data_IF_044698010327
#
_entry.id   IF_044698010327
#
_cell.length_a   1.000
_cell.length_b   1.000
_cell.length_c   1.000
_cell.angle_alpha   90.00
_cell.angle_beta   90.00
_cell.angle_gamma   90.00
#
_symmetry.space_group_name_H-M   'P 1'
#
loop_
_entity.id
_entity.type
_entity.pdbx_description
1 polymer ?
#
# COMPACT_ATOMS: atom_id res chain seq x y z
N UNK A 1 -26.01 -3.79 -2.08
CA UNK A 1 -24.53 -4.31 -3.12
C UNK A 1 -24.59 -6.02 -2.26
N UNK A 2 -24.36 -7.07 -3.05
CA UNK A 2 -23.96 -8.35 -2.40
C UNK A 2 -22.75 -8.42 -2.11
N UNK A 3 -22.18 -8.17 -0.52
CA UNK A 3 -20.64 -7.98 -0.83
C UNK A 3 -19.93 -10.02 -0.35
N UNK A 4 -21.01 -10.79 -0.50
CA UNK A 4 -20.46 -12.12 0.17
C UNK A 4 -19.68 -12.76 -1.23
N UNK A 5 -19.37 -12.25 -2.43
CA UNK A 5 -19.01 -12.29 -3.30
C UNK A 5 -17.18 -11.92 -2.99
N UNK A 6 -17.12 -11.04 -3.01
CA UNK A 6 -16.04 -9.75 -2.13
C UNK A 6 -15.15 -10.54 -0.91
N UNK A 7 -16.10 -11.15 -0.24
CA UNK A 7 -15.59 -11.81 1.27
C UNK A 7 -15.04 -13.14 0.97
N UNK A 8 -15.25 -13.84 0.02
CA UNK A 8 -15.25 -15.19 -0.48
C UNK A 8 -13.64 -15.23 -1.10
N UNK A 9 -13.22 -13.82 -1.66
CA UNK A 9 -12.41 -13.53 -2.58
C UNK A 9 -10.92 -13.26 -1.75
N UNK A 10 -11.14 -12.43 -0.63
CA UNK A 10 -10.25 -11.79 0.10
C UNK A 10 -9.60 -12.11 1.40
N UNK A 11 -8.60 -12.20 1.39
CA UNK A 11 -8.16 -12.87 2.96
C UNK A 11 -8.70 -12.35 4.33
N UNK A 12 -8.62 -13.47 4.98
CA UNK A 12 -9.56 -12.90 6.28
C UNK A 12 -8.57 -11.57 7.16
N UNK A 13 -9.27 -10.62 7.40
CA UNK A 13 -8.33 -9.31 7.95
C UNK A 13 -8.33 -8.36 7.40
N UNK A 14 -8.16 -8.55 5.64
CA UNK A 14 -7.50 -7.81 5.04
C UNK A 14 -8.36 -6.12 4.48
N UNK A 15 -9.62 -6.43 5.09
CA UNK A 15 -10.66 -5.39 4.23
C UNK A 15 -11.73 -5.52 5.56
N UNK A 16 -12.03 -4.07 6.42
CA UNK A 16 -12.84 -3.98 7.18
C UNK A 16 -14.38 -4.11 6.10
N UNK A 17 -15.27 -5.06 6.22
CA UNK A 17 -16.49 -4.53 5.15
C UNK A 17 -17.26 -4.01 6.22
N UNK A 18 -17.43 -3.13 7.12
CA UNK A 18 -18.44 -2.84 7.77
C UNK A 18 -18.45 -1.24 7.43
N UNK A 19 -17.15 -0.47 7.12
CA UNK A 19 -16.42 0.61 6.51
C UNK A 19 -16.38 0.61 5.03
N UNK A 20 -16.47 -1.05 4.25
CA UNK A 20 -16.34 -0.98 2.90
C UNK A 20 -17.96 -0.81 2.69
N UNK A 21 -18.89 -1.35 3.38
CA UNK A 21 -20.37 -0.88 3.05
C UNK A 21 -20.99 0.02 3.02
N UNK A 22 -20.34 0.84 3.77
CA UNK A 22 -20.69 2.38 4.09
C UNK A 22 -19.67 3.17 2.92
N UNK A 23 -18.99 3.01 2.54
CA UNK A 23 -17.62 3.65 1.02
C UNK A 23 -19.05 3.01 -0.37
N UNK A 24 -19.57 1.69 -0.13
CA UNK A 24 -20.39 1.51 -1.12
C UNK A 24 -21.48 2.27 -1.05
N UNK A 25 -22.29 2.30 -0.08
CA UNK A 25 -23.46 3.40 0.29
C UNK A 25 -23.23 4.94 -0.30
N UNK A 26 -22.10 5.20 -0.55
CA UNK A 26 -22.07 6.55 -0.96
C UNK A 26 -22.05 6.58 -2.51
N UNK A 27 -22.44 5.23 -3.02
CA UNK A 27 -22.70 5.32 -4.70
C UNK A 27 -23.92 4.99 -5.34
N UNK A 28 -24.91 5.05 -3.68
CA UNK A 28 -26.17 4.38 -3.87
C UNK A 28 -27.44 5.96 -4.38
N UNK A 29 -26.63 7.00 -4.62
CA UNK A 29 -27.50 8.26 -5.13
C UNK A 29 -27.45 8.16 -6.52
N UNK A 30 -28.06 8.05 -7.45
CA UNK A 30 -28.23 8.16 -9.18
C UNK A 30 -26.87 9.33 -10.01
N UNK A 31 -26.25 10.50 -8.74
CA UNK A 31 -25.41 11.58 -8.83
C UNK A 31 -23.88 11.33 -8.77
N UNK A 32 -23.95 10.20 -7.61
CA UNK A 32 -22.61 10.15 -6.57
C UNK A 32 -21.81 8.63 -7.01
N UNK A 33 -20.51 8.68 -7.22
CA UNK A 33 -19.61 7.83 -7.45
C UNK A 33 -18.37 7.89 -6.70
N UNK A 34 -18.62 8.59 -5.43
CA UNK A 34 -17.94 8.56 -4.59
C UNK A 34 -17.54 7.54 -4.10
N UNK A 35 -17.37 6.28 -3.68
CA UNK A 35 -17.07 5.13 -3.35
C UNK A 35 -16.34 4.66 -4.18
N UNK A 36 -17.02 4.24 -5.61
CA UNK A 36 -15.81 3.63 -6.70
C UNK A 36 -14.53 4.60 -6.65
N UNK A 37 -14.83 6.61 -6.83
CA UNK A 37 -13.89 7.12 -7.02
C UNK A 37 -12.82 7.27 -5.80
N UNK A 38 -12.98 6.62 -4.71
CA UNK A 38 -12.15 6.38 -3.33
C UNK A 38 -11.33 5.60 -3.94
N UNK A 39 -11.84 4.14 -3.73
CA UNK A 39 -11.55 3.11 -4.56
C UNK A 39 -10.52 3.04 -5.38
N UNK A 40 -10.65 3.45 -6.68
CA UNK A 40 -10.19 3.50 -8.22
C UNK A 40 -8.99 4.29 -7.74
N UNK A 41 -9.08 5.51 -6.99
CA UNK A 41 -8.14 6.71 -6.70
C UNK A 41 -6.93 6.47 -6.03
N UNK A 42 -7.22 5.15 -4.62
CA UNK A 42 -6.32 4.82 -4.41
C UNK A 42 -5.81 3.74 -5.04
N UNK A 43 -5.82 2.62 -5.56
CA UNK A 43 -5.67 1.35 -6.51
C UNK A 43 -4.49 1.94 -7.32
N UNK A 44 -5.07 3.66 -8.51
CA UNK A 44 -4.11 3.80 -9.05
C UNK A 44 -2.67 4.65 -8.37
N UNK A 45 -3.17 5.20 -7.33
CA UNK A 45 -2.18 5.87 -6.64
C UNK A 45 -1.05 4.99 -6.00
N UNK A 46 -1.80 3.35 -5.20
CA UNK A 46 -1.20 2.56 -5.40
C UNK A 46 -0.08 2.20 -6.08
N UNK A 47 -0.60 1.65 -6.90
CA UNK A 47 0.43 1.33 -8.38
C UNK A 47 1.59 2.03 -8.52
N UNK A 48 1.06 3.95 -9.18
CA UNK A 48 2.00 5.00 -9.48
C UNK A 48 3.05 4.49 -8.13
N UNK A 49 3.03 4.98 -6.90
CA UNK A 49 3.63 4.57 -6.05
C UNK A 49 5.08 3.20 -5.44
N UNK A 50 3.92 1.83 -5.93
CA UNK A 50 5.05 0.98 -5.67
C UNK A 50 6.00 0.96 -7.23
N UNK A 51 5.13 1.49 -8.18
CA UNK A 51 6.62 1.94 -9.27
C UNK A 51 7.73 2.44 -9.09
N UNK A 52 6.89 4.00 -8.69
CA UNK A 52 8.55 4.47 -8.15
C UNK A 52 9.34 4.21 -6.85
N UNK A 53 8.81 3.22 -5.52
CA UNK A 53 9.64 2.57 -4.94
C UNK A 53 11.03 1.27 -5.03
N UNK A 54 9.85 0.66 -6.95
CA UNK A 54 10.57 -0.25 -7.21
C UNK A 54 12.20 0.10 -7.73
N UNK A 55 11.67 1.30 -8.74
CA UNK A 55 12.88 2.36 -8.92
C UNK A 55 13.92 2.59 -8.28
N UNK A 56 13.24 2.81 -7.09
CA UNK A 56 14.21 3.18 -5.70
C UNK A 56 15.14 2.05 -5.70
N UNK A 57 14.24 0.69 -4.92
CA UNK A 57 15.17 -0.05 -4.97
C UNK A 57 16.06 -0.73 -5.60
N UNK A 58 15.49 -1.03 -7.25
CA UNK A 58 16.75 -1.04 -8.13
C UNK A 58 18.33 -0.49 -7.86
N UNK A 59 18.30 0.61 -7.64
CA UNK A 59 19.44 1.94 -7.88
C UNK A 59 20.13 1.62 -6.32
N UNK A 60 19.82 0.50 -5.43
CA UNK A 60 20.49 0.16 -4.13
C UNK A 60 22.01 -0.13 -4.14
N UNK A 61 22.71 -0.07 -3.03
CA UNK A 61 24.36 -0.16 -3.13
C UNK A 61 25.15 -1.58 -3.39
N UNK A 62 24.02 -2.98 -3.02
CA UNK A 62 24.14 -3.96 -3.53
C UNK A 62 24.13 -4.03 -4.59
N UNK A 63 24.27 -3.74 -5.48
CA UNK A 63 23.80 -4.39 -7.18
C UNK A 63 25.05 -3.42 -7.77
N UNK A 64 25.50 -2.28 -7.13
CA UNK A 64 26.87 -0.84 -8.06
C UNK A 64 27.92 -1.49 -6.97
N UNK A 65 29.20 -1.72 -8.20
CA UNK A 65 30.59 -1.54 -7.43
C UNK A 65 31.34 -0.32 -6.78
N UNK A 66 30.30 0.56 -6.86
CA UNK A 66 30.29 2.03 -6.45
C UNK A 66 29.61 2.45 -5.92
N UNK A 67 28.99 2.37 -4.37
CA UNK A 67 27.68 3.27 -3.54
C UNK A 67 27.64 4.62 -4.15
N UNK A 68 26.40 5.10 -4.09
CA UNK A 68 26.62 6.69 -4.22
C UNK A 68 26.71 6.84 -2.92
N UNK A 69 26.90 8.87 -2.45
CA UNK A 69 27.69 9.41 -0.84
C UNK A 69 26.35 9.04 0.08
N UNK A 70 26.90 8.70 1.29
CA UNK A 70 25.83 8.44 2.40
C UNK A 70 24.86 9.49 2.19
N UNK A 71 24.74 10.69 2.14
CA UNK A 71 23.76 12.07 1.99
C UNK A 71 23.01 11.73 1.00
N UNK A 72 23.16 11.29 -0.05
CA UNK A 72 22.11 10.66 -1.55
C UNK A 72 21.58 9.80 -1.05
N UNK A 73 21.90 8.45 -0.14
CA UNK A 73 21.47 7.41 0.06
C UNK A 73 20.40 7.58 1.48
N UNK A 74 20.65 8.68 2.23
CA UNK A 74 20.00 8.35 3.45
C UNK A 74 18.84 9.88 3.01
N UNK A 75 18.31 10.84 2.07
CA UNK A 75 17.80 11.15 1.07
C UNK A 75 16.60 10.22 0.28
N UNK A 76 17.26 9.15 0.11
CA UNK A 76 16.21 7.88 -0.67
C UNK A 76 15.27 7.31 0.57
N UNK A 77 15.93 7.25 1.64
CA UNK A 77 15.11 6.58 2.57
C UNK A 77 14.28 7.27 2.89
N UNK A 78 14.50 8.40 2.94
CA UNK A 78 13.56 9.57 3.53
C UNK A 78 12.23 9.82 2.71
N UNK A 79 12.48 9.74 0.88
CA UNK A 79 11.51 9.73 0.12
C UNK A 79 10.70 8.35 -0.01
N UNK A 80 11.50 7.21 0.58
CA UNK A 80 10.78 6.19 0.94
C UNK A 80 9.57 6.33 1.65
N UNK A 81 9.91 6.66 2.87
CA UNK A 81 8.94 7.08 3.98
C UNK A 81 8.21 7.45 3.37
N UNK A 82 8.16 9.04 2.88
CA UNK A 82 7.31 9.80 2.55
C UNK A 82 6.15 8.90 2.20
N UNK A 83 6.83 8.29 0.84
CA UNK A 83 5.85 7.68 0.02
C UNK A 83 4.93 6.48 0.87
N UNK A 84 5.45 6.12 1.61
CA UNK A 84 4.77 4.94 2.01
C UNK A 84 4.03 5.75 3.23
N UNK A 85 4.24 6.35 3.92
CA UNK A 85 3.35 7.59 4.55
C UNK A 85 1.81 8.13 3.30
N UNK A 86 2.01 8.76 2.58
CA UNK A 86 1.08 9.51 1.85
C UNK A 86 0.11 8.04 1.37
N UNK A 87 0.63 7.15 1.00
CA UNK A 87 0.12 5.51 0.27
C UNK A 87 -0.92 5.32 1.80
N UNK A 88 -0.50 5.21 3.17
CA UNK A 88 -1.04 4.37 3.93
C UNK A 88 -2.56 5.39 4.63
N UNK A 89 -2.22 6.62 4.52
CA UNK A 89 -2.85 7.82 4.82
C UNK A 89 -4.40 7.62 3.78
N UNK A 90 -4.30 6.99 2.36
CA UNK A 90 -5.33 6.84 1.71
C UNK A 90 -5.80 5.40 2.07
N UNK A 91 -4.99 4.12 2.50
CA UNK A 91 -4.88 2.83 2.70
C UNK A 91 -6.30 3.20 3.81
N UNK A 92 -5.79 3.79 4.99
CA UNK A 92 -6.72 4.12 6.15
C UNK A 92 -8.14 4.24 5.97
N UNK A 93 -8.54 4.94 5.15
CA UNK A 93 -9.63 5.76 4.84
C UNK A 93 -10.49 4.38 4.13
N UNK A 94 -10.03 3.75 3.64
CA UNK A 94 -10.50 2.49 3.16
C UNK A 94 -10.74 1.02 3.91
N UNK A 95 -10.30 1.04 5.03
CA UNK A 95 -9.52 0.40 6.12
C UNK A 95 -9.56 -1.22 5.22
N UNK A 96 -7.88 -0.78 4.99
CA UNK A 96 -7.12 -2.04 3.98
C UNK A 96 -6.31 -2.48 5.38
N UNK A 97 -6.72 -3.40 5.92
CA UNK A 97 -5.67 -3.45 7.43
C UNK A 97 -4.18 -3.77 7.61
N UNK A 98 -4.31 -4.87 6.56
CA UNK A 98 -3.04 -5.01 6.55
C UNK A 98 -2.24 -4.74 4.97
N UNK A 99 -2.66 -4.12 4.17
CA UNK A 99 -1.85 -2.61 3.32
C UNK A 99 -1.35 -1.95 4.29
N UNK A 100 -2.48 -1.47 5.24
CA UNK A 100 -2.05 -0.34 6.11
C UNK A 100 -0.89 -1.01 7.01
N UNK A 101 -1.01 -1.71 7.18
CA UNK A 101 0.03 -2.52 8.72
C UNK A 101 1.27 -2.92 8.01
N UNK A 102 1.80 -3.04 6.61
CA UNK A 102 2.44 -3.24 5.57
C UNK A 102 3.49 -1.88 5.43
N UNK A 103 2.35 -0.84 4.83
CA UNK A 103 2.82 0.51 4.81
C UNK A 103 3.42 1.26 5.70
N UNK A 104 2.63 0.83 6.99
CA UNK A 104 3.89 1.70 8.28
C UNK A 104 5.08 1.12 8.06
N UNK A 105 4.86 0.08 8.09
CA UNK A 105 6.29 -0.89 8.46
C UNK A 105 7.60 -0.36 7.83
N UNK A 106 6.92 -0.49 6.52
CA UNK A 106 8.11 0.26 5.66
C UNK A 106 8.45 1.54 5.94
N UNK A 107 7.90 2.46 6.15
CA UNK A 107 7.88 3.41 6.73
C UNK A 107 8.85 4.04 7.59
N UNK A 108 8.48 2.87 8.83
CA UNK A 108 9.16 2.68 9.97
C UNK A 108 10.86 2.26 9.58
N UNK A 109 10.94 1.29 9.19
CA UNK A 109 12.21 0.10 8.61
C UNK A 109 12.90 1.75 7.55
N UNK A 110 12.28 2.58 7.01
CA UNK A 110 12.92 3.58 5.91
C UNK A 110 13.71 4.24 7.03
N UNK A 111 12.46 5.18 7.89
CA UNK A 111 13.73 5.90 8.85
C UNK A 111 14.53 5.19 9.81
N UNK A 112 14.73 3.55 10.22
CA UNK A 112 15.63 3.20 11.03
C UNK A 112 14.88 2.81 11.94
N UNK A 113 13.79 2.77 12.32
CA UNK A 113 12.85 2.49 13.34
C UNK A 113 12.47 0.70 13.82
N UNK A 114 12.36 0.46 14.51
CA UNK A 114 11.63 -0.76 14.66
C UNK A 114 9.79 -0.86 14.44
N UNK A 115 9.34 -1.55 14.67
CA UNK A 115 7.73 -1.39 14.68
C UNK A 115 7.25 -0.61 15.44
N UNK A 116 7.93 -0.69 16.70
CA UNK A 116 7.43 0.15 18.53
C UNK A 116 8.34 1.77 18.01
N UNK A 117 8.64 1.70 16.36
CA UNK A 117 9.15 3.63 16.22
C UNK A 117 10.32 3.35 17.46
N UNK A 118 11.09 2.45 18.37
CA UNK A 118 12.16 2.58 18.53
C UNK A 118 13.30 2.57 17.60
N UNK A 119 14.73 3.23 18.07
CA UNK A 119 15.45 2.89 16.95
C UNK A 119 16.02 1.69 16.64
N UNK A 120 16.26 1.21 15.06
CA UNK A 120 16.57 -0.01 15.28
C UNK A 120 18.16 -0.30 15.32
N UNK A 121 18.35 -1.54 15.92
CA UNK A 121 19.91 -1.47 15.78
C UNK A 121 20.77 -1.35 14.94
N UNK A 122 20.16 -1.23 13.79
CA UNK A 122 21.10 -1.36 12.08
C UNK A 122 20.54 0.32 11.59
N UNK A 123 19.75 1.22 12.49
CA UNK A 123 19.68 2.02 12.35
C UNK A 123 21.26 2.50 11.18
N UNK A 124 22.17 2.61 11.52
CA UNK A 124 23.32 3.41 10.52
C UNK A 124 23.49 2.53 9.76
N UNK A 125 23.31 1.06 9.87
CA UNK A 125 23.79 0.58 8.61
C UNK A 125 22.60 0.55 7.60
N UNK A 126 23.07 1.04 6.69
CA UNK A 126 21.72 1.27 5.54
C UNK A 126 21.59 0.15 4.72
N UNK A 127 22.64 -1.27 4.51
CA UNK A 127 22.47 -1.71 3.46
C UNK A 127 21.85 -3.02 4.60
N UNK A 128 21.41 -3.10 6.10
CA UNK A 128 20.85 -4.13 6.52
C UNK A 128 19.31 -3.86 6.67
N UNK A 129 19.59 -1.96 6.68
CA UNK A 129 18.26 -1.27 6.79
C UNK A 129 17.65 -1.38 5.63
N UNK A 130 17.76 -1.39 4.52
CA UNK A 130 17.59 -2.03 2.66
C UNK A 130 16.94 -3.17 3.04
N UNK A 131 17.54 -4.50 3.43
CA UNK A 131 17.06 -5.27 3.34
C UNK A 131 15.66 -5.71 4.12
N UNK A 132 15.75 -5.20 5.08
CA UNK A 132 14.42 -4.85 6.01
C UNK A 132 13.45 -4.16 5.33
N UNK A 133 13.79 -3.18 4.56
CA UNK A 133 12.69 -2.67 3.49
C UNK A 133 12.20 -3.33 2.68
N UNK A 134 13.15 -3.82 1.97
CA UNK A 134 12.74 -4.77 1.13
C UNK A 134 11.96 -6.15 0.92
N UNK A 135 12.17 -6.36 2.37
CA UNK A 135 11.57 -7.85 3.03
C UNK A 135 10.14 -7.20 3.34
N UNK A 136 9.56 -6.48 3.76
CA UNK A 136 8.31 -5.76 4.18
C UNK A 136 8.12 -4.96 3.15
N UNK A 137 8.59 -4.73 1.97
CA UNK A 137 8.55 -4.35 0.64
C UNK A 137 7.49 -4.92 -0.12
N UNK A 138 8.26 -6.22 -0.30
CA UNK A 138 7.50 -7.58 -0.70
C UNK A 138 6.25 -7.52 -0.59
N UNK A 139 6.62 -8.09 0.99
CA UNK A 139 4.82 -8.36 1.92
C UNK A 139 3.56 -7.31 1.62
N UNK A 140 3.83 -6.66 1.77
CA UNK A 140 2.80 -5.28 1.65
C UNK A 140 2.32 -5.02 -0.24
N UNK A 141 3.34 -5.54 -0.88
CA UNK A 141 2.97 -5.66 -2.22
C UNK A 141 2.34 -6.77 -2.67
N UNK A 142 2.56 -8.02 -1.71
CA UNK A 142 1.51 -9.37 -1.88
C UNK A 142 0.22 -8.97 -1.30
N UNK A 143 -0.14 -8.41 -0.11
CA UNK A 143 -0.90 -7.73 0.57
C UNK A 143 -2.18 -7.22 -0.40
N UNK A 144 -1.56 -6.11 -0.90
CA UNK A 144 -2.21 -5.00 -1.93
C UNK A 144 -2.28 -6.20 -2.88
N UNK A 145 -1.74 -6.83 -4.03
CA UNK A 145 -2.37 -7.45 -4.79
C UNK A 145 -3.33 -8.73 -4.23
N UNK A 146 -3.70 -9.05 -3.06
CA UNK A 146 -4.50 -9.92 -2.92
C UNK A 146 -6.13 -8.81 -1.97
N UNK A 147 -6.05 -7.76 -2.71
CA UNK A 147 -6.81 -6.66 -2.44
C UNK A 147 -7.48 -6.02 -3.70
N UNK A 148 -6.34 -5.83 -4.45
CA UNK A 148 -6.15 -5.01 -5.38
C UNK A 148 -7.63 -5.79 -6.60
N UNK A 149 -6.90 -6.70 -7.31
CA UNK A 149 -7.79 -7.73 -8.05
C UNK A 149 -9.24 -8.21 -7.44
N UNK A 150 -9.33 -8.41 -6.45
CA UNK A 150 -10.54 -8.86 -6.05
C UNK A 150 -11.30 -7.45 -5.83
N UNK A 151 -10.85 -6.05 -6.05
CA UNK A 151 -11.67 -5.34 -5.78
C UNK A 151 -11.88 -4.67 -6.99
N UNK A 152 -11.01 -4.86 -8.43
CA UNK A 152 -11.16 -4.43 -9.60
C UNK A 152 -12.63 -5.33 -10.27
N UNK A 153 -12.37 -6.49 -10.15
CA UNK A 153 -13.40 -7.84 -10.45
C UNK A 153 -14.58 -7.44 -9.82
N UNK A 154 -14.70 -6.82 -8.85
CA UNK A 154 -16.13 -6.49 -7.84
C UNK A 154 -16.93 -5.55 -8.60
N UNK A 155 -16.00 -4.31 -8.56
CA UNK A 155 -16.67 -3.15 -9.51
C UNK A 155 -17.05 -3.62 -10.77
N UNK A 156 -16.08 -4.36 -11.73
CA UNK A 156 -16.46 -4.51 -12.98
C UNK A 156 -18.26 -5.21 -12.98
N UNK A 157 -17.64 -6.30 -12.09
CA UNK A 157 -19.78 -7.36 -11.90
C UNK A 157 -20.46 -6.44 -11.27
N UNK A 158 -20.57 -4.79 -11.11
CA UNK A 158 -21.23 -3.83 -10.56
C UNK A 158 -21.56 -3.04 -11.68
N UNK A 159 -20.64 -2.79 -12.77
CA UNK A 159 -20.56 -2.28 -13.82
C UNK A 159 -21.59 -3.10 -14.70
N UNK A 160 -21.62 -4.23 -14.40
CA UNK A 160 -22.21 -5.06 -15.47
C UNK A 160 -23.80 -5.39 -15.70
N UNK A 161 -24.08 -5.15 -13.91
CA UNK A 161 -25.57 -5.28 -13.24
C UNK A 161 -26.14 -4.01 -13.96
N UNK A 162 -25.46 -2.77 -13.77
CA UNK A 162 -26.07 -1.40 -14.05
C UNK A 162 -26.49 -0.89 -15.78
N UNK A 163 -25.69 -2.12 -16.50
CA UNK A 163 -26.21 -1.77 -17.63
C UNK A 163 -27.27 -2.96 -18.59
N UNK A 164 -27.82 -3.71 -17.54
CA UNK A 164 -28.54 -4.82 -18.00
C UNK A 164 -29.73 -4.48 -16.90
#
# INVERSE_FOLDING_TARGET
>A
MDMTKLEGKLPSGSLDFTVFEYILSLDDSDDNDSGQNLVFGFLGKAEETFDSIEESLLYTPRALSSPPPLRQRNSKYYNLANMMFLLSSISIVLELIKVTDGLLTVERYSLGQNEDRTEAPDSDDLDLRLERVTKAYDIVKNDYGDVEGPLREFYEELGDQKGN
#
